data_IF_755751709664
#
_entry.id   IF_755751709664
#
_cell.length_a   1.000
_cell.length_b   1.000
_cell.length_c   1.000
_cell.angle_alpha   90.00
_cell.angle_beta   90.00
_cell.angle_gamma   90.00
#
_symmetry.space_group_name_H-M   'P 1'
#
loop_
_entity.id
_entity.type
_entity.pdbx_description
1 polymer ?
#
# COMPACT_ATOMS: atom_id res chain seq x y z
N UNK A 1 14.25 -0.56 -8.42
CA UNK A 1 13.41 -1.04 -7.73
C UNK A 1 12.25 -0.45 -6.77
N UNK A 2 11.27 -1.15 -7.06
CA UNK A 2 10.31 -0.09 -6.43
C UNK A 2 9.71 -0.53 -5.51
N UNK A 3 9.10 0.02 -4.24
CA UNK A 3 8.88 -0.19 -3.14
C UNK A 3 7.60 1.34 -2.77
N UNK A 4 7.10 0.11 -2.02
CA UNK A 4 5.90 0.67 -1.44
C UNK A 4 5.97 0.39 0.34
N UNK A 5 6.24 1.31 1.34
CA UNK A 5 6.42 1.31 2.42
C UNK A 5 4.94 1.74 3.32
N UNK A 6 4.60 0.49 4.10
CA UNK A 6 3.31 1.14 5.17
C UNK A 6 3.95 0.80 6.67
N UNK A 7 2.92 2.00 7.45
CA UNK A 7 3.17 2.19 8.71
C UNK A 7 1.51 2.24 9.56
N UNK A 8 1.52 1.91 10.64
CA UNK A 8 0.70 1.94 11.23
C UNK A 8 0.53 2.99 11.97
N UNK A 9 -0.31 3.93 11.96
CA UNK A 9 -0.94 5.23 12.42
C UNK A 9 -2.18 5.17 13.67
N UNK A 10 -1.44 5.34 14.91
CA UNK A 10 -1.99 5.17 16.16
C UNK A 10 -3.78 6.47 15.99
N UNK A 11 -4.24 5.69 16.93
CA UNK A 11 -5.52 6.94 16.81
C UNK A 11 -5.42 7.79 17.53
N UNK A 12 -5.68 8.68 17.75
CA UNK A 12 -5.77 10.24 18.28
C UNK A 12 -7.05 10.57 18.59
N UNK A 13 -7.19 11.78 19.07
CA UNK A 13 -8.37 12.53 19.69
C UNK A 13 -9.51 12.43 18.36
N UNK A 14 -9.02 12.73 17.40
CA UNK A 14 -9.77 12.94 16.19
C UNK A 14 -10.23 12.08 15.17
N UNK A 15 -9.14 11.04 15.50
CA UNK A 15 -9.17 9.97 14.13
C UNK A 15 -8.63 8.92 14.61
N UNK A 16 -9.56 7.73 14.16
CA UNK A 16 -9.05 6.57 15.06
C UNK A 16 -8.10 5.94 13.78
N UNK A 17 -7.80 4.86 14.19
CA UNK A 17 -6.11 3.75 14.12
C UNK A 17 -6.36 3.77 12.05
N UNK A 18 -5.07 4.25 11.77
CA UNK A 18 -4.74 4.19 10.18
C UNK A 18 -3.74 3.94 10.02
N UNK A 19 -3.91 2.91 8.18
CA UNK A 19 -2.60 2.46 7.96
C UNK A 19 -1.88 3.39 6.86
N UNK A 20 -0.74 3.95 6.35
CA UNK A 20 -0.44 4.88 5.61
C UNK A 20 0.46 3.66 5.00
N UNK A 21 0.45 4.19 3.12
CA UNK A 21 1.22 3.52 2.41
C UNK A 21 1.69 4.48 1.34
N UNK A 22 3.20 4.20 1.47
CA UNK A 22 3.86 5.53 0.54
C UNK A 22 4.83 4.74 -0.20
N UNK A 23 4.59 5.49 -1.63
CA UNK A 23 6.12 5.74 -2.35
C UNK A 23 6.39 6.89 -3.19
N UNK A 24 7.55 6.65 -3.59
CA UNK A 24 7.88 7.62 -4.83
C UNK A 24 7.07 8.56 -5.15
N UNK A 25 6.47 7.71 -5.95
CA UNK A 25 4.82 8.12 -6.85
C UNK A 25 3.98 8.99 -6.16
N UNK A 26 3.63 8.47 -4.95
CA UNK A 26 2.36 9.11 -3.89
C UNK A 26 2.04 8.32 -2.81
N UNK A 27 1.00 8.60 -1.83
CA UNK A 27 0.87 8.02 -0.65
C UNK A 27 -0.72 7.38 -0.48
N UNK A 28 -1.26 6.85 0.11
CA UNK A 28 -2.77 6.95 0.45
C UNK A 28 -2.48 6.56 2.03
N UNK A 29 -3.74 6.93 2.68
CA UNK A 29 -3.60 6.25 4.35
C UNK A 29 -5.36 5.55 4.09
N UNK A 30 -5.69 5.02 4.63
CA UNK A 30 -7.12 4.17 4.53
C UNK A 30 -7.41 3.91 6.11
N UNK A 31 -8.34 3.50 6.54
CA UNK A 31 -9.03 3.32 7.70
C UNK A 31 -8.42 1.92 8.22
N UNK A 32 -8.04 1.56 9.56
CA UNK A 32 -7.34 0.32 9.72
C UNK A 32 -8.53 -0.66 9.58
N UNK A 33 -8.14 -1.86 9.15
CA UNK A 33 -9.46 -2.60 8.25
C UNK A 33 -8.80 -3.39 9.94
N UNK A 34 -10.34 -3.89 10.80
CA UNK A 34 -9.94 -4.29 12.08
C UNK A 34 -10.73 -5.94 11.80
N UNK A 35 -10.98 -6.24 10.55
CA UNK A 35 -11.33 -7.69 10.19
C UNK A 35 -10.16 -8.47 10.00
N UNK A 36 -9.02 -7.85 9.53
CA UNK A 36 -7.66 -8.42 9.08
C UNK A 36 -6.59 -8.52 10.22
N UNK A 37 -5.83 -9.35 10.32
CA UNK A 37 -4.84 -9.41 11.05
C UNK A 37 -3.12 -8.93 10.91
N UNK A 38 -2.71 -8.74 11.85
CA UNK A 38 -1.27 -8.23 11.10
C UNK A 38 -0.79 -8.17 9.95
N UNK A 39 0.09 -8.70 9.19
CA UNK A 39 0.67 -8.22 7.81
C UNK A 39 -0.60 -8.16 7.00
N UNK A 40 -1.15 -8.69 7.28
CA UNK A 40 -3.13 -8.53 6.38
C UNK A 40 -2.96 -7.17 6.27
N UNK A 41 -3.08 -5.82 7.17
CA UNK A 41 -4.11 -5.17 7.21
C UNK A 41 -2.49 -4.01 6.12
N UNK A 42 -1.57 -3.93 6.50
CA UNK A 42 -0.66 -3.59 5.47
C UNK A 42 -0.52 -3.79 4.48
N UNK A 43 -0.90 -5.03 3.72
CA UNK A 43 -1.38 -5.82 2.65
C UNK A 43 -2.59 -4.72 1.82
N UNK A 44 -3.34 -4.56 2.77
CA UNK A 44 -4.48 -4.37 2.24
C UNK A 44 -4.11 -2.50 1.78
N UNK A 45 -3.47 -2.02 2.55
CA UNK A 45 -3.25 -0.55 2.46
C UNK A 45 -2.19 -0.50 0.77
N UNK A 46 -1.62 -1.33 0.69
CA UNK A 46 -0.65 -1.46 -0.45
C UNK A 46 -1.84 -1.66 -1.78
N UNK A 47 -2.68 -2.91 -1.44
CA UNK A 47 -3.49 -3.19 -2.70
C UNK A 47 -4.37 -1.91 -3.14
N UNK A 48 -4.92 -0.54 -1.96
CA UNK A 48 -5.37 0.30 -2.24
C UNK A 48 -4.41 1.30 -2.65
N UNK A 49 -3.38 1.48 -2.77
CA UNK A 49 -2.50 2.45 -3.15
C UNK A 49 -2.37 1.79 -4.77
N UNK A 50 -2.17 0.43 -4.82
CA UNK A 50 -2.32 -0.20 -6.27
C UNK A 50 -3.16 -0.07 -7.40
N UNK A 51 -4.75 -0.03 -6.86
CA UNK A 51 -5.95 0.06 -7.17
C UNK A 51 -5.72 1.35 -7.87
N UNK A 52 -5.38 2.24 -7.04
CA UNK A 52 -5.36 3.91 -7.23
C UNK A 52 -4.47 4.05 -8.51
N UNK A 53 -3.18 3.59 -8.39
CA UNK A 53 -2.30 3.70 -9.55
C UNK A 53 -2.50 2.99 -10.98
N UNK A 54 -3.51 2.23 -10.93
CA UNK A 54 -3.84 1.09 -11.76
C UNK A 54 -4.81 2.37 -12.61
N UNK A 55 -5.97 2.62 -11.97
CA UNK A 55 -7.15 3.38 -12.22
C UNK A 55 -6.64 4.50 -12.64
N UNK A 56 -5.44 5.61 -12.30
CA UNK A 56 -5.03 6.60 -12.84
C UNK A 56 -4.53 6.79 -13.95
N UNK A 57 -3.47 4.88 -14.05
CA UNK A 57 -3.19 4.45 -15.78
C UNK A 57 -4.17 4.26 -16.50
N UNK A 58 -4.61 3.82 -16.20
CA UNK A 58 -6.23 3.16 -17.27
C UNK A 58 -6.51 4.08 -17.78
N UNK A 59 -6.81 5.24 -16.91
CA UNK A 59 -7.54 6.76 -17.74
C UNK A 59 -6.65 7.38 -18.50
N UNK A 60 -5.15 7.38 -18.41
CA UNK A 60 -4.35 7.74 -19.27
C UNK A 60 -3.50 6.63 -20.63
N UNK A 61 -4.53 5.70 -20.63
CA UNK A 61 -4.00 5.00 -21.84
C UNK A 61 -3.36 3.53 -21.46
N UNK A 62 -3.35 3.56 -20.56
CA UNK A 62 -2.39 2.13 -19.81
C UNK A 62 -3.10 1.29 -19.54
N UNK A 63 -2.77 -0.02 -20.01
CA UNK A 63 -3.93 -1.10 -19.60
C UNK A 63 -3.19 -1.88 -18.54
N UNK A 64 -3.95 -2.34 -17.97
CA UNK A 64 -3.87 -2.75 -16.30
C UNK A 64 -3.29 -4.13 -16.92
N UNK A 65 -3.20 -4.96 -17.34
CA UNK A 65 -2.21 -6.18 -17.96
C UNK A 65 -1.10 -5.96 -17.97
N UNK A 66 -0.63 -4.90 -18.41
CA UNK A 66 1.24 -4.86 -18.75
C UNK A 66 1.13 -3.40 -17.92
N UNK A 67 0.70 -3.30 -17.07
CA UNK A 67 0.76 -2.17 -15.84
C UNK A 67 1.78 -2.52 -15.00
N UNK A 68 3.07 -1.71 -14.74
CA UNK A 68 4.31 -1.80 -13.68
C UNK A 68 3.34 -2.75 -11.84
N UNK A 69 2.57 -1.78 -11.89
CA UNK A 69 1.87 -2.52 -10.46
C UNK A 69 0.88 -3.81 -10.14
N UNK A 70 0.58 -3.56 -11.38
CA UNK A 70 0.01 -5.54 -11.61
C UNK A 70 0.55 -6.54 -11.41
N UNK A 71 1.72 -6.50 -10.78
CA UNK A 71 3.10 -7.58 -10.12
C UNK A 71 2.18 -8.20 -8.67
N UNK A 72 2.74 -9.43 -8.43
CA UNK A 72 2.92 -9.54 -7.13
C UNK A 72 4.18 -8.90 -6.76
N UNK A 73 4.31 -8.92 -5.23
CA UNK A 73 4.84 -8.12 -4.04
C UNK A 73 5.72 -9.03 -2.95
N UNK A 74 6.73 -8.83 -2.25
CA UNK A 74 7.07 -9.59 -1.40
C UNK A 74 7.41 -8.28 -0.27
N UNK A 75 6.75 -9.12 1.16
CA UNK A 75 6.87 -7.77 2.39
C UNK A 75 8.14 -8.49 2.68
N UNK A 76 7.95 -7.36 4.04
CA UNK A 76 8.84 -8.14 4.91
C UNK A 76 8.89 -6.28 6.19
N UNK A 77 9.07 -7.22 7.03
CA UNK A 77 8.78 -6.27 8.53
C UNK A 77 10.35 -5.05 9.22
N UNK A 78 10.50 -4.23 9.01
CA UNK A 78 11.21 -3.09 9.31
C UNK A 78 11.56 -2.91 11.01
N UNK A 79 13.11 -2.54 11.20
CA UNK A 79 13.16 -2.27 12.72
C UNK A 79 11.99 -1.69 13.69
N UNK A 80 11.44 -0.41 12.54
CA UNK A 80 10.87 0.51 13.28
C UNK A 80 9.68 0.20 13.14
N UNK A 81 8.94 -1.23 13.07
CA UNK A 81 7.67 -1.44 13.52
C UNK A 81 6.55 -1.28 11.50
N UNK A 82 7.34 -0.62 10.96
CA UNK A 82 6.81 -0.16 9.49
C UNK A 82 6.92 -1.70 8.50
N UNK A 83 6.29 -1.55 7.34
CA UNK A 83 6.46 -2.66 6.64
C UNK A 83 7.06 -2.26 5.20
N UNK A 84 7.72 -3.29 4.12
CA UNK A 84 8.17 -2.83 2.96
C UNK A 84 7.93 -3.97 2.08
N UNK A 85 7.44 -3.53 0.87
CA UNK A 85 6.81 -4.53 0.09
C UNK A 85 7.37 -3.88 -1.08
N UNK A 86 8.07 -5.10 -1.84
CA UNK A 86 9.29 -4.51 -2.89
C UNK A 86 7.95 -5.91 -4.23
N UNK A 87 7.60 -5.11 -5.16
CA UNK A 87 7.38 -5.76 -6.62
C UNK A 87 8.51 -6.23 -7.40
N UNK A 88 8.47 -7.49 -7.46
CA UNK A 88 8.85 -8.33 -8.41
C UNK A 88 8.60 -8.02 -9.85
N UNK A 89 9.90 -8.70 -10.70
CA UNK A 89 9.30 -8.32 -12.38
C UNK A 89 8.91 -9.44 -12.66
#
# INVERSE_FOLDING_TARGET
MQSIQTKYLSATDSKGSRIKAKCARGSIVIPYPHELTGDETHRAAVLALVTRFLDEDESKGTPRETNFWNRAFVSGSLPDGSMAHIFTA
#
